data_IF_618298848429
#
_entry.id   IF_618298848429
#
_cell.length_a   1.000
_cell.length_b   1.000
_cell.length_c   1.000
_cell.angle_alpha   90.00
_cell.angle_beta   90.00
_cell.angle_gamma   90.00
#
_symmetry.space_group_name_H-M   'P 1'
#
loop_
_entity.id
_entity.type
_entity.pdbx_description
1 polymer ?
#
# COMPACT_ATOMS: atom_id res chain seq x y z
N UNK A 1 27.06 -32.69 2.98
CA UNK A 1 25.30 -33.00 2.91
C UNK A 1 24.51 -31.98 3.08
N UNK A 2 24.27 -30.87 2.37
CA UNK A 2 23.41 -30.08 2.54
C UNK A 2 22.33 -29.87 1.11
N UNK A 3 21.17 -30.76 1.46
CA UNK A 3 20.38 -30.40 0.53
C UNK A 3 19.97 -29.25 0.08
N UNK A 4 20.35 -28.93 -1.22
CA UNK A 4 20.26 -28.14 -2.33
C UNK A 4 18.55 -28.25 -2.85
N UNK A 5 17.64 -27.09 -2.28
CA UNK A 5 16.07 -27.49 -2.69
C UNK A 5 16.33 -27.23 -4.05
N UNK A 6 15.72 -28.27 -4.58
CA UNK A 6 15.37 -27.92 -6.19
C UNK A 6 14.84 -26.86 -6.33
N UNK A 7 15.06 -27.09 -7.64
CA UNK A 7 14.82 -25.97 -8.39
C UNK A 7 13.08 -25.46 -8.84
N UNK A 8 12.04 -26.48 -8.62
CA UNK A 8 10.88 -26.58 -8.04
C UNK A 8 9.95 -26.21 -7.04
N UNK A 9 10.68 -25.62 -6.27
CA UNK A 9 9.65 -24.54 -5.30
C UNK A 9 9.32 -23.69 -5.37
N UNK A 10 8.17 -23.36 -6.24
CA UNK A 10 7.33 -22.35 -6.95
C UNK A 10 6.43 -22.19 -5.56
N UNK A 11 7.30 -21.11 -5.15
CA UNK A 11 6.90 -20.57 -3.83
C UNK A 11 4.84 -20.64 -3.94
N UNK A 12 3.92 -21.25 -3.43
CA UNK A 12 2.81 -21.27 -3.91
C UNK A 12 2.41 -19.68 -4.15
N UNK A 13 1.61 -19.41 -5.03
CA UNK A 13 1.27 -18.27 -5.33
C UNK A 13 0.72 -17.52 -4.38
N UNK A 14 1.87 -16.25 -4.14
CA UNK A 14 1.58 -15.27 -3.22
C UNK A 14 0.00 -14.51 -3.84
N UNK A 15 -0.89 -14.97 -3.15
CA UNK A 15 -2.49 -15.07 -3.62
C UNK A 15 -2.61 -13.74 -3.01
N UNK A 16 -2.12 -12.47 -3.62
CA UNK A 16 -2.40 -11.07 -3.25
C UNK A 16 -3.66 -11.17 -3.47
N UNK A 17 -4.82 -10.81 -2.65
CA UNK A 17 -6.14 -10.78 -3.02
C UNK A 17 -6.86 -10.33 -4.28
N UNK A 18 -6.94 -10.51 -4.52
CA UNK A 18 -7.64 -10.36 -5.87
C UNK A 18 -8.06 -8.78 -5.95
N UNK A 19 -8.11 -7.77 -6.92
CA UNK A 19 -8.21 -6.32 -6.69
C UNK A 19 -10.10 -6.32 -6.59
N UNK A 20 -10.71 -7.12 -6.83
CA UNK A 20 -12.02 -6.76 -6.81
C UNK A 20 -12.79 -7.44 -5.44
N UNK A 21 -11.96 -8.53 -5.36
CA UNK A 21 -11.94 -8.99 -3.68
C UNK A 21 -11.65 -7.90 -2.76
N UNK A 22 -10.50 -7.42 -3.19
CA UNK A 22 -10.37 -6.09 -2.11
C UNK A 22 -11.33 -5.14 -2.14
N UNK A 23 -12.05 -4.71 -2.82
CA UNK A 23 -13.04 -3.66 -3.36
C UNK A 23 -14.27 -4.03 -2.73
N UNK A 24 -14.80 -5.42 -2.94
CA UNK A 24 -15.73 -5.73 -2.33
C UNK A 24 -15.99 -5.94 -0.56
N UNK A 25 -14.30 -6.38 -0.01
CA UNK A 25 -14.18 -6.60 1.21
C UNK A 25 -14.17 -4.80 2.19
N UNK A 26 -14.19 -3.84 1.44
CA UNK A 26 -14.15 -2.28 1.76
C UNK A 26 -15.64 -2.08 1.60
N UNK A 27 -15.98 -2.46 0.56
CA UNK A 27 -17.72 -2.12 0.67
C UNK A 27 -18.45 -2.70 1.70
N UNK A 28 -17.77 -4.47 1.87
CA UNK A 28 -18.90 -4.54 3.28
C UNK A 28 -18.23 -4.23 4.40
N UNK A 29 -17.43 -3.68 4.77
CA UNK A 29 -17.29 -3.38 5.78
C UNK A 29 -17.93 -1.88 6.18
N UNK A 30 -18.44 -1.01 5.07
CA UNK A 30 -19.29 -0.10 5.03
C UNK A 30 -20.82 -0.48 4.76
N UNK A 31 -21.11 -1.62 5.06
CA UNK A 31 -22.76 -2.17 5.03
C UNK A 31 -23.41 -1.39 3.08
N UNK A 32 -22.33 -1.82 2.09
CA UNK A 32 -22.47 -1.37 1.20
C UNK A 32 -22.42 0.03 0.81
N UNK A 33 -22.10 0.32 1.28
CA UNK A 33 -22.39 2.00 1.26
C UNK A 33 -20.86 2.45 0.88
N UNK A 34 -20.82 2.52 -0.61
CA UNK A 34 -19.93 3.23 -1.84
C UNK A 34 -19.50 4.09 -1.08
N UNK A 35 -20.40 5.19 -0.85
CA UNK A 35 -19.98 6.51 -0.21
C UNK A 35 -19.50 6.84 0.73
N UNK A 36 -19.59 6.01 1.55
CA UNK A 36 -18.60 5.99 2.98
C UNK A 36 -17.87 5.34 2.68
N UNK A 37 -17.77 4.15 2.15
CA UNK A 37 -16.25 3.66 1.65
C UNK A 37 -15.43 4.61 1.23
N UNK A 38 -15.73 5.39 -0.19
CA UNK A 38 -14.75 6.88 -0.93
C UNK A 38 -14.42 7.64 0.09
N UNK A 39 -15.26 7.96 1.14
CA UNK A 39 -15.07 9.15 2.19
C UNK A 39 -14.17 8.53 2.96
N UNK A 40 -13.62 7.16 3.50
CA UNK A 40 -12.83 6.61 4.14
C UNK A 40 -11.58 6.71 3.85
N UNK A 41 -11.62 5.94 2.94
CA UNK A 41 -10.41 6.03 1.72
C UNK A 41 -9.83 7.33 1.80
N UNK A 42 -10.85 8.60 1.08
CA UNK A 42 -10.26 9.58 0.81
C UNK A 42 -9.47 10.22 2.46
N UNK A 43 -10.05 10.23 3.15
CA UNK A 43 -9.87 10.60 4.43
C UNK A 43 -8.42 9.84 5.31
N UNK A 44 -8.44 8.66 5.25
CA UNK A 44 -6.85 7.75 5.36
C UNK A 44 -6.30 8.37 4.22
N UNK A 45 -6.18 8.39 2.84
CA UNK A 45 -5.81 9.11 1.85
C UNK A 45 -4.81 10.23 2.46
N UNK A 46 -5.70 11.21 3.18
CA UNK A 46 -5.24 12.59 3.46
C UNK A 46 -4.33 12.30 4.65
N UNK A 47 -4.78 11.41 5.49
CA UNK A 47 -4.14 11.12 6.79
C UNK A 47 -2.33 10.64 6.38
N UNK A 48 -2.61 9.76 5.56
CA UNK A 48 -1.26 9.48 5.07
C UNK A 48 -0.19 10.16 4.72
N UNK A 49 -0.77 11.10 3.38
CA UNK A 49 0.33 12.34 3.23
C UNK A 49 0.41 13.31 3.79
N UNK A 50 -0.12 13.51 5.14
CA UNK A 50 0.20 14.50 6.36
C UNK A 50 1.34 13.96 7.03
N UNK A 51 1.21 12.86 7.10
CA UNK A 51 1.98 11.28 8.18
C UNK A 51 3.59 11.82 7.36
N UNK A 52 3.18 11.96 5.85
CA UNK A 52 4.54 11.83 4.69
C UNK A 52 5.05 12.87 5.04
N UNK A 53 4.22 14.32 4.88
CA UNK A 53 4.88 15.92 4.99
C UNK A 53 5.64 15.76 6.68
N UNK A 54 5.19 15.18 7.34
CA UNK A 54 5.61 15.33 8.51
C UNK A 54 6.85 14.44 8.82
N UNK A 55 7.08 13.31 8.29
CA UNK A 55 8.29 12.58 8.37
C UNK A 55 9.42 13.18 7.46
N UNK A 56 8.98 13.47 6.20
CA UNK A 56 9.69 14.49 5.24
C UNK A 56 10.36 15.65 6.29
N UNK A 57 9.61 16.33 6.57
CA UNK A 57 10.11 17.61 7.51
C UNK A 57 11.41 17.10 8.40
N UNK A 58 10.73 16.10 9.27
CA UNK A 58 12.44 15.93 9.96
C UNK A 58 13.43 15.07 9.90
N UNK A 59 13.29 13.75 8.55
CA UNK A 59 13.99 13.61 8.15
C UNK A 59 15.20 14.15 7.19
N UNK A 60 16.24 14.28 7.92
CA UNK A 60 17.41 14.67 7.02
C UNK A 60 17.58 14.04 5.16
N UNK A 61 17.96 15.12 4.53
CA UNK A 61 18.22 14.73 3.22
C UNK A 61 19.12 13.60 2.89
N UNK A 62 20.43 13.82 4.24
CA UNK A 62 21.39 12.69 3.82
C UNK A 62 20.85 10.77 4.39
N UNK A 63 20.22 11.32 5.99
CA UNK A 63 19.40 9.88 6.09
C UNK A 63 18.63 9.60 4.96
N UNK A 64 17.61 9.72 4.55
CA UNK A 64 17.14 9.86 3.21
C UNK A 64 18.49 9.11 2.06
N UNK A 65 18.96 9.13 2.32
CA UNK A 65 20.12 9.31 1.12
C UNK A 65 20.11 10.19 -0.37
N UNK A 66 19.52 11.17 -0.39
CA UNK A 66 18.85 11.87 -1.53
C UNK A 66 17.57 11.51 -2.05
N UNK A 67 16.47 10.34 -0.88
CA UNK A 67 15.15 9.88 -1.78
C UNK A 67 14.51 11.13 -1.05
N UNK A 68 13.68 11.12 -1.69
CA UNK A 68 12.15 12.21 -1.14
C UNK A 68 10.84 12.10 -1.52
N UNK A 69 9.55 12.07 -0.60
CA UNK A 69 8.69 11.06 -0.90
C UNK A 69 8.14 12.30 -2.39
N UNK A 70 7.54 11.50 -3.22
CA UNK A 70 6.42 11.80 -4.30
C UNK A 70 5.16 11.43 -3.77
N UNK A 71 4.54 12.83 -3.99
CA UNK A 71 2.85 12.73 -3.24
C UNK A 71 1.91 12.37 -4.94
N UNK A 72 2.35 12.49 -5.99
CA UNK A 72 1.29 12.28 -6.89
C UNK A 72 1.82 11.13 -7.36
N UNK A 73 0.88 10.15 -8.27
CA UNK A 73 1.17 8.85 -8.47
C UNK A 73 1.41 9.19 -9.85
N UNK A 74 2.65 8.61 -10.49
CA UNK A 74 3.21 8.74 -12.14
C UNK A 74 1.83 8.36 -13.02
N UNK A 75 0.76 9.36 -13.72
CA UNK A 75 -0.13 8.93 -14.41
C UNK A 75 0.08 7.60 -15.43
N UNK A 76 -0.64 7.00 -15.39
CA UNK A 76 -0.74 5.84 -16.52
C UNK A 76 -0.82 6.21 -17.65
#
# INVERSE_FOLDING_TARGET
MLEQAGPDQAWPDQTWPDQAWEVEAVLAWHDDNAKAAIRSLLDDCKHLRQQLALAESVMSRGMARGWAPRYERDAL
#
